data_IF_974364166926
#
_entry.id   IF_974364166926
#
_cell.length_a   1.000
_cell.length_b   1.000
_cell.length_c   1.000
_cell.angle_alpha   90.00
_cell.angle_beta   90.00
_cell.angle_gamma   90.00
#
_symmetry.space_group_name_H-M   'P 1'
#
loop_
_entity.id
_entity.type
_entity.pdbx_description
1 polymer ?
#
# COMPACT_ATOMS: atom_id res chain seq x y z
N UNK A 1 39.67 37.38 -60.24
CA UNK A 1 38.43 36.72 -60.18
C UNK A 1 39.28 35.46 -58.95
N UNK A 2 37.70 35.38 -58.27
CA UNK A 2 37.85 34.66 -57.20
C UNK A 2 38.39 33.14 -56.77
N UNK A 3 38.97 33.63 -55.43
CA UNK A 3 39.26 32.22 -55.21
C UNK A 3 38.52 32.36 -53.85
N UNK A 4 37.45 31.52 -54.04
CA UNK A 4 36.55 30.71 -52.99
C UNK A 4 37.07 29.64 -51.21
N UNK A 5 37.36 30.43 -50.37
CA UNK A 5 37.79 29.50 -49.12
C UNK A 5 36.66 28.98 -48.32
N UNK A 6 36.35 28.05 -48.30
CA UNK A 6 35.40 26.76 -47.92
C UNK A 6 35.62 26.72 -46.83
N UNK A 7 34.86 26.83 -45.69
CA UNK A 7 34.69 26.81 -44.11
C UNK A 7 33.63 25.37 -44.10
N UNK A 8 34.07 24.70 -43.22
CA UNK A 8 33.52 23.27 -42.95
C UNK A 8 33.09 23.50 -41.75
N UNK A 9 32.19 24.45 -41.07
CA UNK A 9 31.45 24.32 -39.28
C UNK A 9 30.99 22.56 -39.51
N UNK A 10 31.22 22.19 -39.01
CA UNK A 10 31.15 20.88 -38.31
C UNK A 10 30.21 21.39 -37.03
N UNK A 11 29.05 21.41 -36.93
CA UNK A 11 27.85 21.40 -36.00
C UNK A 11 27.91 20.32 -34.98
N UNK A 12 28.70 19.88 -33.59
CA UNK A 12 28.33 18.74 -33.02
C UNK A 12 26.66 18.95 -32.11
N UNK A 13 25.86 18.72 -32.78
CA UNK A 13 24.09 18.70 -32.10
C UNK A 13 24.81 17.05 -30.75
N UNK A 14 24.92 18.35 -29.53
CA UNK A 14 25.22 17.51 -28.48
C UNK A 14 23.45 17.23 -27.76
N UNK A 15 22.84 16.50 -28.31
CA UNK A 15 21.34 16.10 -27.87
C UNK A 15 21.45 15.62 -26.15
N UNK A 16 21.24 16.51 -25.10
CA UNK A 16 20.79 15.81 -24.18
C UNK A 16 19.68 15.53 -23.99
N UNK A 17 19.52 14.47 -24.12
CA UNK A 17 17.96 13.52 -23.84
C UNK A 17 18.19 13.50 -21.97
N UNK A 18 16.91 14.74 -21.69
CA UNK A 18 16.40 14.20 -20.11
C UNK A 18 15.90 13.17 -20.37
N UNK A 19 15.99 11.98 -20.13
CA UNK A 19 15.53 10.52 -19.49
C UNK A 19 14.44 11.11 -18.50
N UNK A 20 13.07 11.37 -19.38
CA UNK A 20 12.27 11.44 -17.95
C UNK A 20 11.90 9.87 -17.87
N UNK A 21 12.72 9.79 -16.42
CA UNK A 21 12.00 8.53 -15.81
C UNK A 21 10.99 8.71 -15.03
N UNK A 22 9.97 8.44 -16.03
CA UNK A 22 8.03 8.08 -15.76
C UNK A 22 8.55 7.07 -14.64
N UNK A 23 8.69 6.54 -13.55
CA UNK A 23 8.23 6.24 -12.20
C UNK A 23 7.39 6.15 -12.83
N UNK A 24 6.57 4.61 -13.52
CA UNK A 24 5.81 3.97 -13.18
C UNK A 24 5.12 4.22 -11.53
N UNK A 25 4.26 5.00 -10.98
CA UNK A 25 3.97 4.38 -9.62
C UNK A 25 3.10 3.31 -9.75
N UNK A 26 3.86 1.70 -9.76
CA UNK A 26 3.34 0.67 -9.50
C UNK A 26 2.58 0.95 -8.17
N UNK A 27 1.48 0.74 -7.85
CA UNK A 27 0.55 1.11 -6.59
C UNK A 27 1.41 0.20 -5.86
N UNK A 28 1.47 0.26 -4.50
CA UNK A 28 2.03 0.06 -3.57
C UNK A 28 1.05 -1.57 -2.75
N UNK A 29 0.20 -0.82 -2.75
CA UNK A 29 -1.10 -1.91 -2.11
C UNK A 29 -1.71 -2.84 -3.51
N UNK A 30 -1.53 -4.01 -3.57
CA UNK A 30 -2.00 -5.15 -4.64
C UNK A 30 -3.11 -4.60 -4.83
N UNK A 31 -4.02 -4.05 -4.13
CA UNK A 31 -6.00 -3.70 -4.88
C UNK A 31 -6.38 -4.66 -3.88
N UNK A 32 -7.83 -4.40 -3.41
CA UNK A 32 -8.70 -4.79 -2.68
C UNK A 32 -9.22 -5.99 -2.82
N UNK A 33 -9.54 -7.26 -2.22
CA UNK A 33 -9.95 -8.45 -2.85
C UNK A 33 -11.18 -8.87 -1.39
N UNK A 34 -11.93 -9.22 -1.59
CA UNK A 34 -13.20 -9.72 -0.67
C UNK A 34 -12.99 -10.60 0.25
N UNK A 35 -12.67 -11.02 1.34
CA UNK A 35 -12.57 -11.91 2.49
C UNK A 35 -13.31 -11.81 3.39
N UNK A 36 -12.91 -12.74 4.26
CA UNK A 36 -13.83 -12.85 5.48
C UNK A 36 -13.90 -11.70 6.74
N UNK A 37 -15.16 -11.78 7.09
CA UNK A 37 -15.23 -10.56 8.51
C UNK A 37 -14.03 -10.93 9.65
N UNK A 38 -14.18 -12.87 9.84
CA UNK A 38 -13.40 -13.24 10.61
C UNK A 38 -12.46 -13.97 9.80
N UNK A 39 -10.91 -14.21 10.23
CA UNK A 39 -10.14 -15.08 9.72
C UNK A 39 -10.06 -16.30 9.93
N UNK A 40 -10.74 -16.86 11.88
CA UNK A 40 -10.64 -18.18 12.11
C UNK A 40 -12.41 -18.00 11.82
N UNK A 41 -12.93 -19.19 11.86
CA UNK A 41 -14.22 -19.37 12.12
C UNK A 41 -14.65 -20.56 13.31
N UNK A 42 -14.46 -19.61 14.38
CA UNK A 42 -14.76 -20.49 15.58
C UNK A 42 -16.05 -19.93 16.80
N UNK A 43 -16.65 -18.12 15.97
CA UNK A 43 -17.39 -17.74 16.25
C UNK A 43 -18.80 -17.33 15.64
N UNK A 44 -19.37 -18.16 15.04
CA UNK A 44 -20.68 -17.74 14.59
C UNK A 44 -20.76 -16.72 13.19
N UNK A 45 -19.92 -17.19 12.34
CA UNK A 45 -19.44 -16.62 11.23
C UNK A 45 -20.67 -16.55 10.32
N UNK A 46 -21.34 -15.65 9.83
CA UNK A 46 -22.76 -15.36 8.93
C UNK A 46 -21.46 -15.46 7.73
N UNK A 47 -21.54 -16.14 6.46
CA UNK A 47 -20.91 -16.41 5.27
C UNK A 47 -20.73 -15.13 4.70
N UNK A 48 -21.32 -13.98 5.19
CA UNK A 48 -21.19 -12.35 4.33
C UNK A 48 -19.74 -12.22 4.51
N UNK A 49 -19.17 -12.02 2.99
CA UNK A 49 -17.73 -11.41 2.69
C UNK A 49 -18.07 -10.06 2.80
N UNK A 50 -18.07 -9.61 3.87
CA UNK A 50 -18.04 -7.91 4.41
C UNK A 50 -17.46 -7.24 4.73
N UNK A 51 -15.88 -8.04 4.60
CA UNK A 51 -15.12 -7.10 4.77
C UNK A 51 -14.04 -6.95 3.30
N UNK A 52 -13.09 -6.24 3.03
CA UNK A 52 -11.78 -6.31 2.18
C UNK A 52 -10.69 -5.85 2.59
N UNK A 53 -9.71 -6.76 1.99
CA UNK A 53 -8.06 -7.18 2.04
C UNK A 53 -6.89 -6.70 1.21
N UNK A 54 -6.59 -6.31 1.04
CA UNK A 54 -5.21 -5.81 0.99
C UNK A 54 -3.76 -6.10 0.96
N UNK A 55 -2.65 -6.21 0.30
CA UNK A 55 -1.49 -6.29 1.13
C UNK A 55 -0.13 -4.73 0.26
N UNK A 56 -0.09 -4.63 1.28
CA UNK A 56 0.87 -3.33 1.02
C UNK A 56 2.10 -3.26 1.34
N UNK A 57 3.28 -3.20 0.11
CA UNK A 57 4.40 -3.01 0.19
C UNK A 57 5.36 -2.04 0.39
N UNK A 58 5.33 -2.38 1.13
CA UNK A 58 6.53 -1.46 2.03
C UNK A 58 7.96 -1.51 2.27
N UNK A 59 8.24 -0.41 2.37
CA UNK A 59 10.24 -0.57 2.39
C UNK A 59 10.47 -1.11 3.30
N UNK A 60 11.68 -1.93 3.27
CA UNK A 60 12.51 -3.13 4.49
C UNK A 60 12.93 -0.87 5.20
N UNK A 61 13.69 -0.92 4.65
CA UNK A 61 14.29 0.31 5.19
C UNK A 61 13.54 1.39 4.81
N UNK A 62 13.20 2.93 4.88
CA UNK A 62 13.02 3.97 5.18
C UNK A 62 14.32 5.07 4.51
N UNK A 63 14.57 5.67 3.54
CA UNK A 63 15.38 6.57 3.18
C UNK A 63 15.62 7.29 4.50
N UNK A 64 17.10 7.46 5.04
CA UNK A 64 17.75 8.38 5.94
C UNK A 64 17.37 7.69 7.37
N UNK A 65 16.82 6.65 7.29
CA UNK A 65 16.58 5.99 8.50
C UNK A 65 17.31 4.14 8.91
N UNK A 66 17.43 3.93 7.94
CA UNK A 66 18.57 2.29 7.81
C UNK A 66 18.96 2.36 6.06
N UNK A 67 19.87 1.67 6.27
CA UNK A 67 20.17 0.56 4.64
C UNK A 67 19.94 -0.61 4.78
N UNK A 68 18.40 -1.34 3.83
CA UNK A 68 18.75 -2.54 3.85
C UNK A 68 20.36 -3.66 3.14
N UNK A 69 20.24 -4.26 3.65
CA UNK A 69 21.11 -5.08 2.92
C UNK A 69 20.73 -5.74 2.14
N UNK A 70 22.12 -5.85 0.58
CA UNK A 70 20.94 -6.04 -0.55
C UNK A 70 21.23 -7.37 -0.40
N UNK A 71 21.87 -8.55 0.14
CA UNK A 71 21.22 -9.96 0.43
C UNK A 71 19.50 -10.16 0.77
N UNK A 72 18.73 -8.99 1.30
CA UNK A 72 17.51 -9.04 1.80
C UNK A 72 17.01 -8.53 0.76
N UNK A 73 15.21 -8.95 0.95
CA UNK A 73 14.00 -8.05 -0.03
C UNK A 73 14.17 -6.60 0.91
N UNK A 74 14.16 -5.75 -0.34
CA UNK A 74 14.24 -4.52 -0.56
C UNK A 74 12.45 -4.01 0.18
N UNK A 75 11.77 -4.94 0.57
CA UNK A 75 10.53 -4.10 0.68
C UNK A 75 9.75 -5.49 1.85
N UNK A 76 8.47 -5.48 2.66
CA UNK A 76 7.89 -6.32 3.28
C UNK A 76 6.49 -5.93 3.41
N UNK A 77 6.17 -6.74 3.12
CA UNK A 77 4.15 -6.87 2.74
C UNK A 77 3.35 -6.98 4.28
N UNK A 78 2.44 -5.73 3.68
CA UNK A 78 1.91 -5.28 5.48
C UNK A 78 0.51 -6.14 4.64
N UNK A 79 -0.06 -6.70 5.59
CA UNK A 79 -1.52 -7.29 5.65
C UNK A 79 -2.46 -5.94 6.02
N UNK A 80 -3.13 -6.03 5.24
CA UNK A 80 -4.01 -4.97 5.03
C UNK A 80 -5.72 -5.13 5.24
N UNK A 81 -6.55 -5.32 6.16
CA UNK A 81 -8.15 -5.27 6.32
C UNK A 81 -8.97 -4.37 6.67
N UNK A 82 -10.43 -4.56 6.15
CA UNK A 82 -11.03 -3.30 5.98
C UNK A 82 -12.85 -3.53 6.00
N UNK A 83 -13.76 -2.90 6.63
CA UNK A 83 -15.00 -2.70 7.03
C UNK A 83 -15.14 -1.66 5.84
N UNK A 84 -16.07 -1.66 4.33
CA UNK A 84 -16.07 -0.52 4.00
C UNK A 84 -17.50 0.40 4.34
N UNK A 85 -17.44 1.15 4.81
CA UNK A 85 -18.52 2.64 4.69
C UNK A 85 -19.69 2.17 3.62
N UNK A 86 -21.02 1.82 4.00
CA UNK A 86 -22.14 2.62 2.85
C UNK A 86 -21.67 3.40 2.06
N UNK A 87 -20.76 4.77 1.88
CA UNK A 87 -20.63 5.77 0.94
C UNK A 87 -18.94 5.93 1.54
N UNK A 88 -17.80 4.65 1.19
CA UNK A 88 -16.81 4.85 1.33
C UNK A 88 -15.82 5.70 0.88
N UNK A 89 -16.50 7.04 0.14
CA UNK A 89 -15.29 8.18 -0.85
C UNK A 89 -15.26 9.34 0.43
N UNK A 90 -16.40 9.58 1.42
CA UNK A 90 -16.87 10.72 1.96
C UNK A 90 -16.62 10.35 3.24
N UNK A 91 -16.56 8.69 3.99
CA UNK A 91 -17.19 8.47 5.14
C UNK A 91 -15.19 8.85 5.84
N UNK A 92 -15.60 9.10 7.10
CA UNK A 92 -13.93 8.91 7.79
C UNK A 92 -13.33 7.26 8.03
N UNK A 93 -12.31 7.58 7.92
CA UNK A 93 -11.51 6.58 8.12
C UNK A 93 -11.01 6.05 9.68
N UNK A 94 -11.40 5.00 10.23
CA UNK A 94 -10.88 4.56 11.77
C UNK A 94 -10.28 3.16 11.89
N UNK A 95 -8.85 3.45 12.07
CA UNK A 95 -7.86 2.42 12.37
C UNK A 95 -7.51 1.80 13.96
N UNK A 96 -8.22 0.25 13.78
CA UNK A 96 -7.78 -0.21 15.04
C UNK A 96 -6.28 -1.26 14.82
N UNK A 97 -5.61 -0.86 15.68
CA UNK A 97 -3.79 -1.51 15.59
C UNK A 97 -4.03 -2.32 16.69
N UNK A 98 -3.54 -3.52 16.36
CA UNK A 98 -3.52 -4.51 17.55
C UNK A 98 -2.03 -4.21 18.20
N UNK A 99 -1.74 -3.95 19.82
CA UNK A 99 -0.83 -3.48 20.55
C UNK A 99 -0.15 -4.75 20.91
N UNK A 100 0.95 -4.72 21.44
CA UNK A 100 1.83 -5.61 21.93
C UNK A 100 2.69 -6.06 20.78
N UNK A 101 4.19 -6.68 20.77
CA UNK A 101 4.79 -6.81 19.91
C UNK A 101 4.52 -8.35 20.02
N UNK A 102 4.34 -8.47 18.23
CA UNK A 102 3.97 -10.20 17.89
C UNK A 102 2.40 -10.43 17.45
N UNK A 103 1.70 -9.57 18.41
CA UNK A 103 0.01 -9.73 18.05
C UNK A 103 -0.54 -9.24 16.43
N UNK A 104 -1.61 -10.33 15.71
CA UNK A 104 -1.53 -10.10 14.79
C UNK A 104 -2.90 -9.79 14.68
N UNK A 105 -3.70 -8.39 13.54
CA UNK A 105 -4.34 -7.94 13.73
C UNK A 105 -5.98 -8.55 13.50
N UNK A 106 -6.03 -10.18 13.42
CA UNK A 106 -7.28 -11.09 13.46
C UNK A 106 -7.93 -10.74 15.48
N UNK A 107 -7.00 -10.73 16.10
CA UNK A 107 -7.71 -10.41 17.82
C UNK A 107 -8.40 -9.51 17.57
N UNK A 108 -8.37 -8.10 16.86
CA UNK A 108 -9.36 -7.06 16.83
C UNK A 108 -10.82 -7.47 15.92
N UNK A 109 -10.79 -8.01 15.12
CA UNK A 109 -11.82 -8.36 14.26
C UNK A 109 -12.99 -8.59 14.63
N UNK A 110 -13.47 -8.74 16.41
CA UNK A 110 -14.46 -8.93 16.75
C UNK A 110 -15.01 -7.41 17.27
N UNK A 111 -14.04 -6.32 17.57
CA UNK A 111 -13.48 -5.13 17.82
C UNK A 111 -14.20 -4.29 16.70
N UNK A 112 -13.35 -4.49 15.59
CA UNK A 112 -13.92 -4.10 13.85
C UNK A 112 -15.60 -4.11 13.87
N UNK A 113 -15.68 -5.23 14.08
CA UNK A 113 -17.34 -5.59 13.66
C UNK A 113 -18.14 -5.00 14.26
N UNK A 114 -18.12 -4.65 15.59
CA UNK A 114 -18.56 -3.93 16.93
C UNK A 114 -18.43 -2.60 16.44
N UNK A 115 -18.06 -2.02 16.18
CA UNK A 115 -17.38 -0.96 16.23
C UNK A 115 -18.44 -0.40 14.60
N UNK A 116 -17.83 -1.15 13.51
CA UNK A 116 -18.86 -1.19 12.08
C UNK A 116 -20.26 -1.23 12.72
N UNK A 117 -21.01 -1.86 13.27
CA UNK A 117 -22.11 -2.04 13.42
C UNK A 117 -22.82 -0.49 14.40
N UNK A 118 -21.73 -0.40 15.20
CA UNK A 118 -22.26 0.78 16.19
C UNK A 118 -22.57 1.88 15.41
N UNK A 119 -21.87 2.18 14.47
CA UNK A 119 -21.83 3.21 13.57
C UNK A 119 -22.12 2.91 12.52
N UNK A 120 -23.13 2.24 12.32
CA UNK A 120 -24.19 1.85 11.59
C UNK A 120 -23.48 1.75 9.90
N UNK A 121 -22.38 1.82 9.72
CA UNK A 121 -21.72 1.36 8.09
C UNK A 121 -21.01 2.86 7.82
N UNK A 122 -21.19 4.13 8.74
CA UNK A 122 -20.87 5.50 8.57
C UNK A 122 -19.50 5.43 8.23
N UNK A 123 -18.37 4.70 8.57
CA UNK A 123 -17.07 5.03 8.43
C UNK A 123 -16.71 3.97 7.94
N UNK A 124 -15.37 3.74 7.21
CA UNK A 124 -14.33 2.53 6.88
C UNK A 124 -13.25 2.08 8.19
N UNK A 125 -13.70 0.89 8.39
CA UNK A 125 -12.96 0.67 9.60
C UNK A 125 -12.30 -0.39 9.40
N UNK A 126 -10.89 0.13 9.89
CA UNK A 126 -9.52 -0.80 9.37
C UNK A 126 -8.90 -1.19 10.54
N UNK A 127 -7.87 -2.44 9.86
CA UNK A 127 -6.87 -3.09 11.03
C UNK A 127 -5.10 -3.17 9.82
N UNK A 128 -4.30 -3.09 10.53
CA UNK A 128 -3.44 -4.28 9.74
C UNK A 128 -2.38 -4.86 10.68
N UNK A 129 -1.65 -5.85 10.14
CA UNK A 129 -0.76 -6.18 10.68
C UNK A 129 0.23 -5.21 10.85
N UNK A 130 0.97 -5.33 12.25
CA UNK A 130 2.63 -4.77 12.16
C UNK A 130 3.66 -5.26 11.07
N UNK A 131 4.94 -4.55 10.86
CA UNK A 131 6.24 -5.50 10.40
C UNK A 131 6.22 -6.69 11.24
N UNK A 132 6.52 -7.45 10.27
CA UNK A 132 7.21 -9.17 11.30
C UNK A 132 6.19 -9.90 12.01
N UNK A 133 4.45 -9.48 11.90
CA UNK A 133 3.41 -10.23 12.67
C UNK A 133 2.73 -10.46 11.42
N UNK A 134 1.62 -11.63 11.96
CA UNK A 134 0.63 -12.29 10.84
C UNK A 134 0.65 -13.87 10.82
#
# INVERSE_FOLDING_TARGET
>A
MQLRSVIFLAAVIVQVSSGNKSTSKTSKLNGWYSCSEYTFSGTGSSDAQTAECATYSAPLCYPGVCKAPEWADQTVDIFVKRLRAADPKIATNVWLLQEGPGFASNDLESQMATLYRKLKGAANVYTMDHRGTG
#
